data_IF_918250775429
#
_entry.id   IF_918250775429
#
_cell.length_a   1.000
_cell.length_b   1.000
_cell.length_c   1.000
_cell.angle_alpha   90.00
_cell.angle_beta   90.00
_cell.angle_gamma   90.00
#
_symmetry.space_group_name_H-M   'P 1'
#
loop_
_entity.id
_entity.type
_entity.pdbx_description
1 polymer ?
#
# COMPACT_ATOMS: atom_id res chain seq x y z
N UNK A 1 -1.34 19.14 -12.68
CA UNK A 1 -1.10 19.34 -11.20
C UNK A 1 -1.96 20.34 -10.37
N UNK A 2 -1.88 21.07 -10.55
CA UNK A 2 -2.93 22.36 -9.91
C UNK A 2 -4.21 22.00 -10.20
N UNK A 3 -5.23 20.82 -10.34
CA UNK A 3 -6.23 20.99 -10.43
C UNK A 3 -6.26 19.33 -9.66
N UNK A 4 -5.63 18.37 -9.81
CA UNK A 4 -5.02 17.60 -8.83
C UNK A 4 -4.67 18.08 -7.62
N UNK A 5 -3.78 18.41 -7.34
CA UNK A 5 -3.39 19.26 -5.95
C UNK A 5 -5.00 20.54 -5.23
N UNK A 6 -5.27 20.55 -6.07
CA UNK A 6 -7.08 21.07 -5.50
C UNK A 6 -7.91 20.34 -5.30
N UNK A 7 -7.64 18.98 -5.57
CA UNK A 7 -8.91 17.55 -5.31
C UNK A 7 -8.12 17.18 -3.68
N UNK A 8 -6.72 17.36 -3.46
CA UNK A 8 -6.19 17.25 -2.05
C UNK A 8 -6.75 18.05 -1.23
N UNK A 9 -7.05 19.15 -1.63
CA UNK A 9 -6.89 20.43 -0.60
C UNK A 9 -8.72 20.87 -0.28
N UNK A 10 -9.92 19.52 -0.60
CA UNK A 10 -10.36 19.69 -0.38
C UNK A 10 -11.31 18.34 0.33
N UNK A 11 -10.50 17.79 1.27
CA UNK A 11 -10.61 16.82 2.40
C UNK A 11 -10.16 17.22 3.38
N UNK A 12 -10.77 16.68 4.42
CA UNK A 12 -10.60 17.69 6.50
C UNK A 12 -9.49 17.58 6.42
N UNK A 13 -9.58 18.74 6.77
CA UNK A 13 -7.90 19.72 6.58
C UNK A 13 -6.43 19.14 7.57
N UNK A 14 -6.97 18.18 7.63
CA UNK A 14 -6.11 17.66 9.06
C UNK A 14 -5.08 16.08 8.76
N UNK A 15 -6.33 15.34 8.26
CA UNK A 15 -6.17 13.81 7.83
C UNK A 15 -6.12 13.44 6.22
N UNK A 16 -5.16 13.04 5.81
CA UNK A 16 -4.96 12.82 4.08
C UNK A 16 -4.54 11.08 4.09
N UNK A 17 -5.13 10.45 3.58
CA UNK A 17 -5.43 8.81 2.93
C UNK A 17 -5.12 8.28 1.56
N UNK A 18 -3.97 8.12 1.16
CA UNK A 18 -3.52 7.96 0.05
C UNK A 18 -3.95 6.48 0.01
N UNK A 19 -4.97 6.09 -1.09
CA UNK A 19 -4.97 4.57 -1.40
C UNK A 19 -4.31 3.82 -2.66
N UNK A 20 -3.81 3.15 -2.68
CA UNK A 20 -2.63 2.58 -3.65
C UNK A 20 -3.48 1.26 -4.12
N UNK A 21 -4.16 1.59 -6.01
CA UNK A 21 -4.69 0.55 -6.44
C UNK A 21 -3.62 0.43 -7.50
N UNK A 22 -4.32 -0.80 -8.08
CA UNK A 22 -3.61 -1.05 -9.41
C UNK A 22 -5.03 -1.58 -10.59
N UNK A 23 -6.03 -0.71 -10.63
CA UNK A 23 -7.22 -0.69 -11.28
C UNK A 23 -8.17 0.20 -10.87
N UNK A 24 -8.37 0.94 -12.45
CA UNK A 24 -9.19 1.78 -12.29
C UNK A 24 -10.67 1.87 -11.88
N UNK A 25 -11.06 0.49 -11.95
CA UNK A 25 -12.65 -0.11 -11.30
C UNK A 25 -12.25 0.49 -9.81
N UNK A 26 -11.28 0.68 -9.04
CA UNK A 26 -11.61 0.88 -7.97
C UNK A 26 -11.45 2.30 -7.02
N UNK A 27 -12.21 3.32 -8.37
CA UNK A 27 -11.84 4.91 -8.14
C UNK A 27 -12.98 5.22 -7.35
N UNK A 28 -14.31 4.67 -8.10
CA UNK A 28 -15.31 4.87 -7.32
C UNK A 28 -15.32 4.45 -5.38
N UNK A 29 -14.78 3.22 -5.22
CA UNK A 29 -14.82 3.07 -3.53
C UNK A 29 -13.68 3.70 -2.90
N UNK A 30 -12.86 4.27 -3.76
CA UNK A 30 -11.58 4.90 -3.36
C UNK A 30 -12.51 5.93 -2.47
N UNK A 31 -12.65 7.03 -3.64
CA UNK A 31 -13.52 8.22 -2.81
C UNK A 31 -14.66 8.17 -2.71
N UNK A 32 -15.48 7.15 -2.27
CA UNK A 32 -16.78 7.13 -1.53
C UNK A 32 -16.13 6.77 0.36
N UNK A 33 -14.96 6.25 0.07
CA UNK A 33 -14.10 6.57 1.91
C UNK A 33 -13.49 7.38 2.16
N UNK A 34 -13.77 8.58 1.33
CA UNK A 34 -12.89 9.96 1.63
C UNK A 34 -11.99 10.09 1.44
N UNK A 35 -11.05 8.87 0.60
CA UNK A 35 -9.62 8.49 0.36
C UNK A 35 -8.83 9.27 -0.72
N UNK A 36 -7.55 9.44 -1.38
CA UNK A 36 -6.97 9.93 -2.61
C UNK A 36 -7.03 8.76 -2.87
N UNK A 37 -7.25 8.77 -4.13
CA UNK A 37 -7.03 7.92 -4.83
C UNK A 37 -5.33 7.75 -5.71
N UNK A 38 -4.56 6.26 -5.43
CA UNK A 38 -3.45 6.12 -6.02
C UNK A 38 -3.44 5.33 -6.86
N UNK A 39 -3.03 5.73 -8.50
CA UNK A 39 -2.23 4.80 -9.23
C UNK A 39 -1.06 4.30 -9.54
N UNK A 40 -1.53 2.78 -9.41
CA UNK A 40 0.34 2.33 -9.25
C UNK A 40 0.61 2.22 -10.71
N UNK A 41 2.17 1.85 -11.17
CA UNK A 41 2.49 1.44 -12.65
C UNK A 41 2.35 2.66 -13.80
N UNK A 42 2.69 2.06 -14.95
CA UNK A 42 2.31 2.58 -15.54
C UNK A 42 0.95 2.15 -16.44
N UNK A 43 -0.35 2.06 -16.04
CA UNK A 43 -1.12 1.85 -16.40
C UNK A 43 -2.49 2.93 -16.93
N UNK A 44 -2.99 2.57 -17.73
CA UNK A 44 -4.14 3.44 -17.67
C UNK A 44 -5.14 3.98 -16.62
N UNK A 45 -4.70 4.78 -15.99
CA UNK A 45 -5.85 5.75 -15.12
C UNK A 45 -6.41 6.75 -15.61
N UNK A 46 -7.80 7.17 -15.30
CA UNK A 46 -8.10 8.68 -15.59
C UNK A 46 -7.46 9.52 -14.66
N UNK A 47 -7.76 10.74 -15.53
CA UNK A 47 -7.20 11.89 -15.25
C UNK A 47 -7.53 12.09 -13.36
N UNK A 48 -8.51 11.28 -12.57
CA UNK A 48 -8.93 11.69 -11.67
C UNK A 48 -7.81 10.89 -10.45
N UNK A 49 -7.26 10.09 -10.62
CA UNK A 49 -5.48 9.48 -10.04
C UNK A 49 -5.04 10.39 -9.73
N UNK A 50 -4.19 10.70 -8.33
CA UNK A 50 -2.77 10.28 -8.20
C UNK A 50 -1.78 9.59 -8.44
N UNK A 51 -0.73 9.71 -9.70
CA UNK A 51 0.05 8.79 -10.40
C UNK A 51 1.25 8.49 -9.70
N UNK A 52 1.63 7.58 -9.50
CA UNK A 52 3.21 7.50 -8.80
C UNK A 52 4.43 7.84 -9.87
N UNK A 53 4.26 7.74 -11.81
CA UNK A 53 4.81 7.55 -12.76
C UNK A 53 4.78 9.00 -13.10
N UNK A 54 4.77 10.45 -12.51
CA UNK A 54 5.12 11.67 -12.75
C UNK A 54 5.95 12.52 -12.18
N UNK A 55 6.77 13.83 -12.34
CA UNK A 55 7.34 14.22 -11.94
C UNK A 55 8.72 13.56 -11.37
N UNK A 56 9.36 13.53 -10.09
CA UNK A 56 10.27 12.50 -9.67
C UNK A 56 9.92 11.36 -9.14
N UNK A 57 10.31 10.21 -10.07
CA UNK A 57 9.63 9.23 -9.29
C UNK A 57 10.71 7.77 -9.92
N UNK A 58 10.27 6.78 -9.13
CA UNK A 58 10.62 5.33 -9.37
C UNK A 58 9.74 4.41 -9.79
N UNK A 59 8.73 4.51 -10.20
CA UNK A 59 7.31 4.01 -10.80
C UNK A 59 7.69 2.60 -11.71
N UNK A 60 8.67 2.72 -12.69
CA UNK A 60 9.96 1.98 -13.32
C UNK A 60 10.16 0.46 -12.70
N UNK A 61 10.42 0.73 -11.10
CA UNK A 61 10.77 -0.48 -10.46
C UNK A 61 9.59 -0.78 -9.52
N UNK A 62 8.49 -0.75 -9.66
CA UNK A 62 7.41 -1.02 -9.17
C UNK A 62 7.48 -2.76 -9.05
N UNK A 63 7.61 -3.51 -10.09
CA UNK A 63 7.68 -5.04 -9.68
C UNK A 63 8.49 -5.12 -8.68
N UNK A 64 9.57 -4.77 -8.63
CA UNK A 64 10.37 -4.86 -6.99
C UNK A 64 9.64 -3.91 -5.76
N UNK A 65 9.85 -2.98 -6.10
CA UNK A 65 9.07 -2.05 -5.20
C UNK A 65 8.02 -2.16 -4.59
N UNK A 66 6.94 -2.90 -5.19
CA UNK A 66 5.66 -2.30 -4.78
C UNK A 66 5.20 -0.97 -4.96
N UNK A 67 4.30 -1.03 -3.70
CA UNK A 67 4.31 0.42 -3.05
C UNK A 67 5.05 1.18 -2.86
N UNK A 68 5.77 0.90 -1.99
CA UNK A 68 6.92 2.09 -1.86
C UNK A 68 7.45 2.72 -3.51
N UNK A 69 7.50 2.16 -4.20
CA UNK A 69 7.23 3.51 -5.62
C UNK A 69 6.38 4.86 -5.40
N UNK A 70 5.23 4.57 -5.08
CA UNK A 70 4.67 6.18 -4.25
C UNK A 70 5.03 6.78 -3.05
N UNK A 71 5.62 5.94 -2.02
CA UNK A 71 6.48 6.61 -0.97
C UNK A 71 7.26 7.23 -1.32
N UNK A 72 7.98 6.94 -1.75
CA UNK A 72 9.05 7.43 -3.12
C UNK A 72 8.57 9.13 -3.69
N UNK A 73 7.63 8.64 -4.54
CA UNK A 73 7.38 9.72 -4.61
C UNK A 73 6.46 11.00 -4.25
N UNK A 74 5.71 10.30 -3.23
CA UNK A 74 5.31 11.19 -2.04
C UNK A 74 6.23 11.89 -1.31
N UNK A 75 7.27 11.65 -0.95
CA UNK A 75 8.71 11.94 -0.86
C UNK A 75 9.26 13.32 -1.19
N UNK A 76 9.42 12.96 -2.50
CA UNK A 76 10.43 13.79 -3.14
C UNK A 76 9.03 14.91 -4.04
N UNK A 77 7.72 14.61 -4.09
CA UNK A 77 7.21 15.37 -4.54
C UNK A 77 5.98 16.36 -3.87
N UNK A 78 5.82 15.91 -2.66
CA UNK A 78 4.40 16.35 -1.48
C UNK A 78 4.70 16.87 -0.14
N UNK A 79 5.99 15.47 0.25
CA UNK A 79 6.12 15.86 1.72
C UNK A 79 6.39 17.33 2.15
N UNK A 80 7.42 18.14 1.27
CA UNK A 80 7.52 19.46 1.73
C UNK A 80 6.60 20.38 1.80
N UNK A 81 5.07 19.87 1.23
CA UNK A 81 4.16 21.11 1.16
C UNK A 81 3.24 20.37 2.32
N UNK A 82 3.83 19.12 3.23
CA UNK A 82 2.87 19.05 4.90
C UNK A 82 2.85 19.89 5.27
N UNK A 83 1.45 20.17 5.81
CA UNK A 83 1.04 20.81 7.33
C UNK A 83 1.46 20.47 8.60
N UNK A 84 1.93 21.32 9.24
CA UNK A 84 2.50 20.97 10.48
C UNK A 84 1.52 19.78 11.29
N UNK A 85 0.27 20.26 11.60
CA UNK A 85 -0.69 19.25 12.24
C UNK A 85 -1.33 18.01 10.91
N UNK A 86 -0.73 17.96 9.88
CA UNK A 86 -1.41 17.10 9.24
C UNK A 86 -0.46 15.54 9.06
N UNK A 87 -2.17 14.82 9.26
CA UNK A 87 -1.79 13.25 9.59
C UNK A 87 -1.77 12.95 7.75
N UNK A 88 -0.55 11.56 7.92
CA UNK A 88 -0.41 11.46 5.85
C UNK A 88 -1.11 10.05 6.48
N UNK A 89 -1.47 8.95 5.68
CA UNK A 89 -1.83 7.87 6.02
C UNK A 89 -1.93 7.35 4.61
N UNK A 90 -1.34 5.79 3.96
CA UNK A 90 -1.10 5.24 3.80
C UNK A 90 -1.73 3.70 3.46
N UNK A 91 -2.55 3.48 2.09
CA UNK A 91 -3.27 1.84 2.50
C UNK A 91 -3.47 1.54 1.24
N UNK A 92 -3.56 0.03 0.93
CA UNK A 92 -4.20 -0.62 -0.23
C UNK A 92 -5.42 -0.56 -0.50
N UNK A 93 -5.85 -0.61 -1.48
CA UNK A 93 -7.11 -0.70 -1.92
C UNK A 93 -7.62 -2.45 -1.25
N UNK A 94 -6.98 -3.20 -0.63
CA UNK A 94 -7.21 -4.40 0.21
C UNK A 94 -7.51 -4.41 1.55
N UNK A 95 -6.76 -3.13 2.33
CA UNK A 95 -6.70 -3.01 3.08
C UNK A 95 -6.55 -1.51 3.99
N UNK A 96 -7.54 -0.61 4.38
CA UNK A 96 -7.68 0.35 4.95
C UNK A 96 -7.65 0.48 6.37
N UNK A 97 -7.27 1.70 6.68
CA UNK A 97 -7.31 2.06 8.06
C UNK A 97 -8.33 1.22 8.44
N UNK A 98 -8.90 0.56 9.61
CA UNK A 98 -10.17 0.40 10.03
C UNK A 98 -10.24 1.40 11.83
N UNK A 99 -12.02 1.46 12.02
CA UNK A 99 -12.45 2.34 13.25
C UNK A 99 -12.00 1.29 14.23
N UNK A 100 -11.69 1.23 15.31
CA UNK A 100 -11.61 0.28 16.70
C UNK A 100 -13.06 0.08 17.14
N UNK A 101 -13.72 -0.95 16.85
CA UNK A 101 -14.91 -2.21 17.16
C UNK A 101 -16.30 -0.90 16.75
N UNK A 102 -16.57 -1.84 15.38
CA UNK A 102 -17.69 -2.37 15.16
C UNK A 102 -18.69 -3.37 14.06
N UNK A 103 -18.43 -4.39 15.41
CA UNK A 103 -18.88 -5.81 14.55
C UNK A 103 -19.93 -6.13 13.89
N UNK A 104 -21.09 -5.16 13.79
CA UNK A 104 -22.64 -4.92 13.37
C UNK A 104 -22.59 -3.91 12.53
N UNK A 105 -21.21 -3.05 12.01
CA UNK A 105 -21.61 -2.33 10.65
C UNK A 105 -21.43 -2.75 9.79
N UNK A 106 -22.59 -2.93 8.59
CA UNK A 106 -22.11 -3.41 7.56
C UNK A 106 -21.32 -2.62 6.42
N UNK A 107 -21.42 -0.67 6.60
CA UNK A 107 -20.91 0.10 5.69
C UNK A 107 -19.78 0.38 5.69
N UNK A 108 -18.93 0.05 4.92
CA UNK A 108 -17.28 0.26 5.00
C UNK A 108 -17.11 1.53 5.09
N UNK A 109 -18.07 2.30 4.67
CA UNK A 109 -17.20 3.72 4.73
C UNK A 109 -17.26 3.92 6.02
N UNK A 110 -18.33 3.71 7.07
CA UNK A 110 -18.46 3.54 8.54
C UNK A 110 -17.69 3.06 9.44
N UNK A 111 -17.08 1.86 9.11
CA UNK A 111 -16.08 0.96 9.58
C UNK A 111 -13.99 1.75 8.93
N UNK A 112 -14.23 2.61 7.83
CA UNK A 112 -12.83 3.03 8.26
C UNK A 112 -12.79 4.52 8.51
N UNK A 113 -11.58 4.87 8.94
CA UNK A 113 -11.02 5.69 9.55
C UNK A 113 -11.21 7.19 8.41
N UNK A 114 -11.92 8.28 8.92
CA UNK A 114 -11.97 9.21 8.40
C UNK A 114 -11.38 10.35 9.10
N UNK A 115 -11.45 10.42 10.28
CA UNK A 115 -10.47 11.29 11.26
C UNK A 115 -9.97 10.90 11.90
N UNK A 116 -8.83 11.83 12.62
CA UNK A 116 -7.80 11.53 13.28
C UNK A 116 -8.33 11.33 15.31
N UNK A 117 -8.47 9.94 15.42
CA UNK A 117 -8.26 9.74 16.91
C UNK A 117 -7.92 10.26 17.72
N UNK A 118 -8.89 10.66 18.70
CA UNK A 118 -7.61 11.61 19.98
C UNK A 118 -6.88 10.88 20.48
N UNK A 119 -6.90 9.31 20.80
CA UNK A 119 -5.71 8.48 21.26
C UNK A 119 -4.26 8.58 20.54
N UNK A 120 -4.31 9.32 19.47
CA UNK A 120 -2.99 9.68 18.39
C UNK A 120 -2.49 10.94 18.84
N UNK A 121 -2.75 12.24 19.40
CA UNK A 121 -2.80 13.60 20.00
C UNK A 121 -1.37 13.16 20.31
N UNK A 122 -0.75 12.24 21.05
CA UNK A 122 0.45 11.73 21.85
C UNK A 122 1.58 10.84 20.37
N UNK A 123 1.21 10.87 19.51
CA UNK A 123 2.09 9.85 18.55
C UNK A 123 2.60 10.94 17.46
N UNK A 124 3.73 10.82 16.88
CA UNK A 124 4.23 10.97 15.98
C UNK A 124 4.16 10.07 14.80
N UNK A 125 3.82 8.79 14.80
CA UNK A 125 3.47 7.68 13.73
C UNK A 125 2.76 6.86 14.44
N UNK A 126 1.35 6.01 13.71
CA UNK A 126 0.75 5.00 14.01
C UNK A 126 1.17 3.82 12.78
N UNK A 127 1.50 2.86 13.24
CA UNK A 127 1.59 2.01 12.33
C UNK A 127 0.15 0.92 12.58
N UNK A 128 0.06 0.16 11.54
CA UNK A 128 -0.95 -0.87 11.58
C UNK A 128 -0.40 -2.77 12.54
N UNK A 129 -1.50 -3.51 13.02
CA UNK A 129 -0.97 -4.41 14.04
C UNK A 129 -0.12 -4.98 12.78
N UNK A 130 0.61 -5.76 13.97
CA UNK A 130 2.01 -6.44 13.66
C UNK A 130 1.33 -7.69 13.32
N UNK A 131 1.44 -8.24 11.51
CA UNK A 131 1.28 -9.59 11.55
C UNK A 131 2.45 -10.64 11.42
N UNK A 132 2.25 -11.47 12.02
CA UNK A 132 3.25 -12.31 12.83
C UNK A 132 3.39 -13.14 11.23
N UNK A 133 4.36 -13.33 10.50
CA UNK A 133 4.43 -14.28 9.33
C UNK A 133 4.88 -15.59 9.77
N UNK A 134 4.15 -16.26 10.94
CA UNK A 134 4.45 -17.49 11.34
C UNK A 134 4.32 -18.72 10.51
N UNK A 135 2.93 -18.87 9.38
CA UNK A 135 2.82 -19.89 8.75
C UNK A 135 3.11 -19.18 7.49
N UNK A 136 3.54 -20.79 6.32
CA UNK A 136 3.88 -20.61 4.57
C UNK A 136 1.82 -21.00 4.45
N UNK A 137 1.39 -20.03 4.21
CA UNK A 137 0.03 -19.86 3.31
C UNK A 137 0.04 -21.00 2.24
N UNK A 138 0.09 -21.79 2.87
CA UNK A 138 0.04 -23.09 1.62
C UNK A 138 -0.43 -23.52 0.32
N UNK A 139 -1.53 -22.59 0.28
CA UNK A 139 -2.42 -22.09 -0.89
C UNK A 139 -1.64 -21.24 -1.74
N UNK A 140 -0.64 -20.06 -1.31
CA UNK A 140 -0.22 -19.39 -2.11
C UNK A 140 1.38 -20.11 -2.73
N UNK A 141 2.22 -21.06 -1.77
CA UNK A 141 3.01 -21.87 -2.51
C UNK A 141 2.46 -22.67 -3.81
N UNK A 142 1.31 -23.14 -3.40
CA UNK A 142 0.73 -24.09 -4.58
C UNK A 142 0.28 -23.49 -5.70
N UNK A 143 -0.25 -21.82 -5.61
CA UNK A 143 -0.42 -20.85 -6.80
C UNK A 143 0.58 -20.31 -7.40
N UNK A 144 1.44 -20.37 -6.98
CA UNK A 144 3.15 -19.69 -7.41
C UNK A 144 3.93 -20.52 -7.38
N UNK A 145 3.96 -21.19 -6.56
CA UNK A 145 5.31 -22.16 -6.31
C UNK A 145 5.38 -23.51 -6.45
N UNK A 146 4.51 -23.74 -7.68
CA UNK A 146 4.25 -25.04 -8.47
C UNK A 146 5.84 -25.62 -8.85
N UNK A 147 6.38 -24.95 -9.70
CA UNK A 147 7.81 -25.24 -10.71
C UNK A 147 8.61 -25.20 -9.57
N UNK A 148 8.77 -24.17 -8.42
CA UNK A 148 9.92 -24.08 -7.43
C UNK A 148 9.53 -25.54 -6.14
N UNK A 149 8.31 -25.89 -6.26
CA UNK A 149 7.99 -27.02 -5.52
C UNK A 149 8.58 -27.92 -5.86
N UNK A 150 8.39 -28.34 -7.43
CA UNK A 150 8.83 -29.15 -8.29
C UNK A 150 10.72 -29.41 -8.25
N UNK A 151 11.10 -27.90 -8.35
CA UNK A 151 12.36 -27.90 -8.39
C UNK A 151 13.14 -27.99 -6.97
N UNK A 152 12.51 -27.39 -5.95
CA UNK A 152 13.53 -28.05 -4.68
C UNK A 152 12.47 -28.17 -3.68
N UNK A 153 12.26 -29.38 -3.44
CA UNK A 153 11.37 -29.42 -2.76
C UNK A 153 11.18 -29.60 -1.10
N UNK A 154 12.66 -29.75 -0.61
CA UNK A 154 13.71 -29.63 0.37
C UNK A 154 13.37 -28.24 0.73
N UNK A 155 13.74 -27.21 -0.05
CA UNK A 155 13.97 -26.45 0.45
C UNK A 155 12.72 -25.35 1.21
N UNK A 156 11.93 -26.05 0.16
CA UNK A 156 10.16 -25.75 0.84
C UNK A 156 9.79 -26.27 2.21
N UNK A 157 10.13 -27.30 2.56
CA UNK A 157 10.57 -28.29 3.36
C UNK A 157 11.47 -27.39 4.35
N UNK A 158 12.52 -27.05 4.37
CA UNK A 158 13.36 -27.00 5.67
C UNK A 158 13.53 -25.24 5.81
N UNK A 159 13.28 -24.06 4.83
CA UNK A 159 13.30 -23.08 4.70
C UNK A 159 12.47 -22.23 6.32
N UNK A 160 13.37 -22.23 7.40
CA UNK A 160 12.73 -21.25 8.09
C UNK A 160 12.79 -19.74 6.86
N UNK A 161 11.26 -19.87 7.00
CA UNK A 161 10.83 -18.44 6.36
C UNK A 161 11.62 -17.01 6.58
N UNK A 162 12.48 -16.77 5.89
CA UNK A 162 13.01 -15.48 5.67
C UNK A 162 12.65 -14.72 4.68
N UNK A 163 12.43 -13.61 4.52
CA UNK A 163 12.22 -12.74 3.23
C UNK A 163 13.22 -13.01 2.52
N UNK A 164 14.49 -13.29 2.10
CA UNK A 164 15.46 -13.87 1.42
C UNK A 164 14.90 -15.19 0.48
N UNK A 165 14.36 -15.82 1.10
CA UNK A 165 14.11 -17.01 1.16
C UNK A 165 12.50 -16.75 0.19
N UNK A 166 12.04 -16.31 0.58
CA UNK A 166 10.60 -16.01 -0.09
C UNK A 166 10.74 -15.25 -1.52
N UNK A 167 11.78 -13.95 -1.31
CA UNK A 167 12.19 -13.47 -2.67
C UNK A 167 12.94 -14.45 -3.75
N UNK A 168 13.99 -14.87 -3.39
CA UNK A 168 14.46 -16.17 -3.77
C UNK A 168 13.89 -17.22 -4.92
N UNK A 169 12.50 -17.47 -3.69
CA UNK A 169 11.76 -18.64 -4.70
C UNK A 169 11.22 -18.17 -5.72
N UNK A 170 10.61 -17.07 -5.64
CA UNK A 170 10.42 -16.28 -6.81
C UNK A 170 10.92 -15.34 -8.10
N UNK A 171 12.58 -15.20 -7.54
CA UNK A 171 12.96 -14.07 -8.71
C UNK A 171 13.85 -15.38 -8.96
N UNK A 172 14.17 -16.15 -8.34
CA UNK A 172 15.70 -17.34 -8.42
C UNK A 172 16.73 -16.78 -7.41
N UNK A 173 17.24 -18.15 -6.96
CA UNK A 173 18.70 -17.70 -6.17
C UNK A 173 19.34 -16.70 -6.37
N UNK A 174 20.03 -16.08 -5.41
CA UNK A 174 20.51 -15.28 -5.26
C UNK A 174 20.55 -13.31 -5.66
N UNK A 175 19.18 -14.00 -6.70
CA UNK A 175 19.04 -12.39 -7.38
C UNK A 175 18.70 -10.81 -6.33
N UNK A 176 18.62 -10.96 -4.82
CA UNK A 176 18.66 -10.27 -3.67
C UNK A 176 19.97 -9.71 -3.77
N UNK A 177 21.09 -10.14 -3.55
CA UNK A 177 22.12 -9.65 -4.01
C UNK A 177 22.66 -8.90 -4.85
N UNK A 178 21.70 -9.43 -6.24
CA UNK A 178 22.29 -8.09 -6.95
C UNK A 178 21.79 -7.38 -7.42
N UNK A 179 20.92 -6.87 -6.43
CA UNK A 179 20.17 -5.94 -6.35
C UNK A 179 20.22 -4.66 -5.21
#
# INVERSE_FOLDING_TARGET
LKKILKICLLQMDNLKIFCMCLKESNLQIVKNLGYIPVGLKNKNFSSEWLRDNTLENISEKNLYYGEYTFYYWYWKNLLKEKKENEWIGFCSYREYWGKKNNENEKNLKNLVLQEIPEEWNNYDTVIGEPIFLNELKVSKVLKYGKLALLRNPLAVLKSKRTIRWQFDMFHGNGNLDKQ
#
